data_IF_593221358712
#
_entry.id   IF_593221358712
#
_cell.length_a   1.000
_cell.length_b   1.000
_cell.length_c   1.000
_cell.angle_alpha   90.00
_cell.angle_beta   90.00
_cell.angle_gamma   90.00
#
_symmetry.space_group_name_H-M   'P 1'
#
loop_
_entity.id
_entity.type
_entity.pdbx_description
1 polymer ?
#
# COMPACT_ATOMS: atom_id res chain seq x y z
N UNK A 1 6.14 -25.78 6.74
CA UNK A 1 5.01 -26.07 7.69
C UNK A 1 4.40 -27.11 6.31
N UNK A 2 4.56 -27.54 5.18
CA UNK A 2 4.11 -28.60 4.29
C UNK A 2 3.66 -29.57 4.83
N UNK A 3 3.99 -30.43 5.53
CA UNK A 3 3.57 -31.46 6.19
C UNK A 3 2.64 -31.43 7.42
N UNK A 4 2.15 -30.20 7.84
CA UNK A 4 1.43 -29.77 8.97
C UNK A 4 0.19 -29.36 8.29
N UNK A 5 0.49 -28.77 7.02
CA UNK A 5 -0.77 -28.15 6.35
C UNK A 5 -1.25 -29.14 5.45
N UNK A 6 -0.89 -30.66 5.29
CA UNK A 6 -0.93 -31.59 4.80
C UNK A 6 -2.37 -32.62 5.65
N UNK A 7 -1.55 -32.37 6.89
CA UNK A 7 -1.76 -33.17 8.29
C UNK A 7 -3.18 -32.94 8.85
N UNK A 8 -3.58 -31.37 8.53
CA UNK A 8 -4.13 -30.63 8.89
C UNK A 8 -5.20 -30.49 7.96
N UNK A 9 -5.43 -30.87 6.46
CA UNK A 9 -6.24 -30.34 5.29
C UNK A 9 -6.22 -28.99 5.58
N UNK A 10 -5.17 -28.05 5.39
CA UNK A 10 -5.26 -26.62 5.00
C UNK A 10 -4.49 -26.10 3.88
N UNK A 11 -5.38 -26.02 3.08
CA UNK A 11 -4.99 -25.71 1.74
C UNK A 11 -4.61 -23.85 1.52
N UNK A 12 -3.41 -24.04 1.15
CA UNK A 12 -2.76 -22.62 0.16
C UNK A 12 -3.75 -22.40 -0.72
N UNK A 13 -5.03 -22.66 -1.45
CA UNK A 13 -5.76 -22.41 -2.59
C UNK A 13 -6.70 -21.70 -1.47
N UNK A 14 -6.87 -21.73 -0.51
CA UNK A 14 -7.95 -21.13 0.52
C UNK A 14 -7.97 -20.19 0.31
N UNK A 15 -6.64 -19.25 0.25
CA UNK A 15 -6.24 -18.23 0.74
C UNK A 15 -5.69 -17.31 -0.71
N UNK A 16 -5.54 -15.91 -0.58
CA UNK A 16 -5.61 -14.80 -1.79
C UNK A 16 -4.40 -15.59 -2.11
N UNK A 17 -3.82 -15.73 -3.69
CA UNK A 17 -2.57 -16.00 -4.17
C UNK A 17 -1.60 -15.09 -4.22
N UNK A 18 -2.07 -13.54 -4.32
CA UNK A 18 -1.18 -12.58 -3.77
C UNK A 18 -0.79 -13.26 -2.10
N UNK A 19 -1.47 -13.11 -1.35
CA UNK A 19 -0.72 -13.06 0.00
C UNK A 19 0.06 -14.37 0.08
N UNK A 20 -0.63 -15.62 -0.36
CA UNK A 20 0.39 -16.65 -0.12
C UNK A 20 1.96 -16.91 -0.87
N UNK A 21 2.04 -16.10 -2.03
CA UNK A 21 3.11 -15.82 -2.73
C UNK A 21 4.23 -15.03 -2.00
N UNK A 22 3.70 -13.56 -1.52
CA UNK A 22 4.28 -12.97 -0.46
C UNK A 22 5.00 -13.52 0.80
N UNK A 23 3.95 -13.97 1.41
CA UNK A 23 3.61 -14.10 2.92
C UNK A 23 4.11 -15.96 3.34
N UNK A 24 4.08 -16.75 1.89
CA UNK A 24 4.37 -18.29 2.48
C UNK A 24 5.21 -18.84 2.10
N UNK A 25 5.61 -18.56 1.15
CA UNK A 25 6.85 -19.34 0.16
C UNK A 25 7.81 -18.32 0.06
N UNK A 26 9.01 -19.52 0.12
CA UNK A 26 10.14 -19.63 0.13
C UNK A 26 11.13 -20.72 -0.73
N UNK A 27 11.94 -20.81 -1.80
CA UNK A 27 12.02 -19.54 -2.56
C UNK A 27 10.74 -19.09 -3.32
N UNK A 28 10.92 -17.50 -3.91
CA UNK A 28 9.73 -17.19 -4.47
C UNK A 28 9.09 -18.36 -5.58
N UNK A 29 7.46 -18.11 -5.29
CA UNK A 29 7.14 -19.08 -6.73
C UNK A 29 7.18 -21.07 -6.26
N UNK A 30 7.94 -21.12 -5.33
CA UNK A 30 8.04 -22.66 -4.81
C UNK A 30 6.89 -23.13 -3.85
N UNK A 31 6.10 -24.34 -3.74
CA UNK A 31 5.79 -24.96 -2.79
C UNK A 31 5.95 -24.96 -1.10
N UNK A 32 7.04 -24.82 -1.17
CA UNK A 32 7.83 -24.57 0.48
C UNK A 32 7.01 -23.79 1.33
N UNK A 33 6.38 -24.19 1.85
CA UNK A 33 5.29 -22.75 2.92
C UNK A 33 6.07 -22.70 4.18
N UNK A 34 6.45 -21.62 4.48
CA UNK A 34 6.81 -21.04 6.25
C UNK A 34 6.03 -20.32 7.15
N UNK A 35 4.80 -20.23 6.32
CA UNK A 35 3.91 -18.93 6.60
C UNK A 35 2.37 -19.52 5.94
N UNK A 36 1.47 -19.42 7.65
CA UNK A 36 -0.17 -19.14 6.90
C UNK A 36 -0.46 -17.59 6.58
N UNK A 37 -0.74 -17.30 5.73
CA UNK A 37 -1.39 -15.93 5.59
C UNK A 37 -2.62 -15.53 6.13
N UNK A 38 -1.91 -14.49 7.10
CA UNK A 38 -2.45 -14.12 8.22
C UNK A 38 -3.47 -12.56 8.15
N UNK A 39 -2.65 -11.64 7.68
CA UNK A 39 -3.68 -10.57 7.42
C UNK A 39 -3.29 -10.01 5.79
N UNK A 40 -4.51 -10.03 5.20
CA UNK A 40 -4.04 -8.99 3.84
C UNK A 40 -4.22 -7.58 4.38
N UNK A 41 -3.38 -6.73 3.65
CA UNK A 41 -3.57 -5.31 3.69
C UNK A 41 -3.16 -4.71 2.01
N UNK A 42 -3.33 -3.71 1.82
CA UNK A 42 -2.87 -2.65 0.66
C UNK A 42 -2.86 -1.23 1.13
N UNK A 43 -1.64 -0.45 0.39
CA UNK A 43 -1.56 0.85 0.77
C UNK A 43 -2.52 1.09 -0.34
N UNK A 44 -3.74 2.01 0.16
CA UNK A 44 -4.83 2.68 -0.84
C UNK A 44 -5.25 4.29 -0.20
N UNK A 45 -6.40 4.64 -0.24
CA UNK A 45 -6.54 5.60 0.17
C UNK A 45 -8.06 5.87 0.25
N UNK A 46 -8.24 6.96 1.47
CA UNK A 46 -9.31 7.64 2.12
C UNK A 46 -9.91 9.24 1.04
N UNK A 47 -10.82 9.51 0.73
CA UNK A 47 -11.26 10.84 0.62
C UNK A 47 -12.42 11.49 1.56
N UNK A 48 -12.29 12.53 1.28
CA UNK A 48 -13.75 13.59 2.33
C UNK A 48 -14.87 13.71 1.60
N UNK A 49 -15.06 12.50 1.47
CA UNK A 49 -17.16 12.57 0.49
C UNK A 49 -17.50 13.30 0.71
N UNK A 50 -17.94 13.89 2.05
CA UNK A 50 -18.27 15.10 2.49
C UNK A 50 -18.21 16.19 1.67
N UNK A 51 -17.52 16.77 1.54
CA UNK A 51 -16.76 17.81 0.57
C UNK A 51 -16.54 17.42 -0.66
N UNK A 52 -16.62 16.16 -1.79
CA UNK A 52 -16.57 16.24 -2.80
C UNK A 52 -18.00 16.22 -3.25
N UNK A 53 -19.32 15.62 -2.20
CA UNK A 53 -20.51 15.44 -2.26
C UNK A 53 -21.15 17.16 -2.44
N UNK A 54 -20.59 17.84 -2.20
CA UNK A 54 -21.09 19.43 -2.21
C UNK A 54 -21.45 19.89 -3.76
N UNK A 55 -22.65 19.99 -3.82
CA UNK A 55 -22.91 20.96 -5.51
C UNK A 55 -21.71 21.89 -5.59
N UNK A 56 -21.41 22.92 -4.86
CA UNK A 56 -20.85 24.27 -5.51
C UNK A 56 -19.39 23.76 -5.99
N UNK A 57 -18.74 22.69 -5.17
CA UNK A 57 -17.25 21.88 -5.30
C UNK A 57 -17.64 21.15 -6.88
N UNK A 58 -17.96 20.38 -6.62
CA UNK A 58 -18.52 19.88 -7.87
C UNK A 58 -18.76 20.32 -9.15
N UNK A 59 -19.32 21.50 -8.81
CA UNK A 59 -19.70 22.18 -10.26
C UNK A 59 -18.33 23.04 -11.10
N UNK A 60 -17.86 23.62 -9.99
CA UNK A 60 -16.42 24.18 -10.16
C UNK A 60 -15.67 23.38 -10.53
N UNK A 61 -15.46 22.34 -9.70
CA UNK A 61 -14.46 21.13 -10.62
C UNK A 61 -14.15 21.13 -11.74
N UNK A 62 -15.47 20.56 -12.09
CA UNK A 62 -16.44 20.13 -13.16
C UNK A 62 -16.13 21.33 -14.75
N UNK A 63 -15.99 22.45 -13.82
CA UNK A 63 -16.24 23.61 -15.04
C UNK A 63 -14.68 23.60 -15.36
N UNK A 64 -13.65 23.97 -14.14
CA UNK A 64 -12.11 23.69 -14.41
C UNK A 64 -11.41 22.81 -14.90
N UNK A 65 -11.82 21.33 -14.75
CA UNK A 65 -11.42 20.10 -15.05
C UNK A 65 -12.00 19.39 -16.25
N UNK A 66 -12.53 19.51 -16.38
CA UNK A 66 -13.72 18.96 -17.84
C UNK A 66 -14.67 17.85 -17.54
N UNK A 67 -14.35 17.24 -15.93
CA UNK A 67 -15.14 15.81 -15.59
C UNK A 67 -15.21 16.08 -14.19
N UNK A 68 -16.03 15.22 -13.42
CA UNK A 68 -16.61 15.10 -12.28
C UNK A 68 -15.81 15.07 -11.42
N UNK A 69 -15.82 15.53 -9.95
CA UNK A 69 -15.02 15.26 -8.78
C UNK A 69 -15.58 13.87 -8.38
N UNK A 70 -15.08 13.16 -7.93
CA UNK A 70 -15.42 11.90 -7.26
C UNK A 70 -13.80 10.74 -7.11
N UNK A 71 -13.86 9.67 -6.99
CA UNK A 71 -12.76 8.44 -6.70
C UNK A 71 -12.23 8.87 -8.32
N UNK A 72 -10.97 8.90 -8.19
CA UNK A 72 -10.00 9.33 -9.55
C UNK A 72 -9.57 8.03 -9.94
N UNK A 73 -10.13 7.76 -11.85
CA UNK A 73 -9.56 7.24 -12.20
C UNK A 73 -8.08 6.66 -12.30
N UNK A 74 -7.44 7.77 -12.30
CA UNK A 74 -5.92 7.42 -12.57
C UNK A 74 -5.12 8.68 -11.41
N UNK A 75 -3.63 8.55 -11.55
CA UNK A 75 -3.05 9.68 -10.64
C UNK A 75 -2.91 10.50 -11.47
N UNK A 76 -3.38 10.91 -12.67
CA UNK A 76 -3.00 12.14 -13.13
C UNK A 76 -4.73 13.20 -12.37
N UNK A 77 -5.81 12.36 -12.20
CA UNK A 77 -6.97 12.81 -11.93
C UNK A 77 -7.08 13.04 -10.04
N UNK A 78 -5.79 11.93 -9.39
CA UNK A 78 -5.59 12.47 -7.84
C UNK A 78 -5.37 13.48 -7.71
N UNK A 79 -4.16 13.86 -8.67
CA UNK A 79 -3.65 15.13 -8.40
C UNK A 79 -4.39 16.02 -8.80
N UNK A 80 -5.10 16.21 -9.73
CA UNK A 80 -5.96 17.53 -10.50
C UNK A 80 -7.32 17.89 -9.13
N UNK A 81 -7.39 16.90 -8.29
CA UNK A 81 -7.98 16.69 -7.31
C UNK A 81 -7.91 17.33 -6.30
N UNK A 82 -6.26 16.53 -5.79
CA UNK A 82 -5.24 16.75 -5.23
C UNK A 82 -5.35 18.56 -5.03
N UNK A 83 -4.58 19.19 -6.11
CA UNK A 83 -4.40 20.42 -5.88
C UNK A 83 -5.58 21.52 -6.26
N UNK A 84 -7.15 20.63 -6.36
CA UNK A 84 -8.00 21.52 -6.10
C UNK A 84 -8.53 22.07 -4.75
N UNK A 85 -7.91 20.97 -3.71
CA UNK A 85 -8.41 21.33 -2.11
C UNK A 85 -7.12 22.31 -1.63
N UNK A 86 -6.24 22.17 -2.37
CA UNK A 86 -4.90 22.42 -2.14
C UNK A 86 -5.30 24.16 -1.31
N UNK A 87 -4.86 24.30 -0.25
CA UNK A 87 -5.48 25.91 0.26
C UNK A 87 -6.16 26.26 0.39
N UNK A 88 -7.32 25.71 -0.06
CA UNK A 88 -8.71 25.95 -0.58
C UNK A 88 -9.49 26.02 1.00
N UNK A 89 -10.27 27.63 1.26
CA UNK A 89 -10.85 27.45 2.90
C UNK A 89 -12.61 26.62 2.08
N UNK A 90 -12.78 25.69 3.21
CA UNK A 90 -13.99 25.14 3.38
C UNK A 90 -14.47 25.11 4.74
N UNK A 91 -15.52 25.97 5.28
CA UNK A 91 -15.96 25.59 6.51
C UNK A 91 -15.03 27.20 7.29
N UNK A 92 -14.39 28.26 7.05
CA UNK A 92 -13.80 29.16 7.39
C UNK A 92 -12.10 28.29 8.01
N UNK A 93 -12.33 27.13 7.37
CA UNK A 93 -10.84 26.64 7.66
C UNK A 93 -9.88 26.32 5.93
N UNK A 94 -8.73 26.83 6.34
CA UNK A 94 -7.69 26.76 5.24
C UNK A 94 -7.31 25.04 5.05
N UNK A 95 -7.83 24.03 3.79
CA UNK A 95 -7.86 22.62 3.48
C UNK A 95 -6.75 22.68 2.80
N UNK A 96 -6.12 21.18 2.82
CA UNK A 96 -5.24 21.07 1.71
C UNK A 96 -5.50 19.61 1.09
N UNK A 97 -4.15 19.57 -0.12
CA UNK A 97 -4.92 18.18 -0.86
C UNK A 97 -4.64 16.68 -0.48
N UNK A 98 -3.55 16.37 0.38
CA UNK A 98 -3.81 15.38 0.27
C UNK A 98 -2.33 14.98 1.56
N UNK A 99 -2.51 14.30 2.42
CA UNK A 99 -1.73 13.80 3.69
C UNK A 99 -0.76 12.13 2.80
N UNK A 100 -0.07 12.48 2.30
CA UNK A 100 0.54 11.19 1.72
C UNK A 100 2.48 10.70 2.47
N UNK A 101 3.08 9.68 2.31
CA UNK A 101 3.76 9.12 3.07
C UNK A 101 5.23 9.66 2.58
N UNK A 102 6.06 10.28 3.73
CA UNK A 102 7.25 11.16 3.44
C UNK A 102 8.33 10.98 4.30
N UNK A 103 7.79 10.09 5.65
CA UNK A 103 8.98 9.83 6.17
C UNK A 103 10.08 9.06 6.12
N UNK A 104 11.40 9.52 6.49
CA UNK A 104 12.49 8.96 6.27
C UNK A 104 12.86 7.51 6.46
N UNK A 105 12.12 7.82 7.37
CA UNK A 105 12.86 5.99 8.50
C UNK A 105 11.48 4.98 8.23
N UNK A 106 11.02 3.92 8.98
CA UNK A 106 10.03 2.65 9.26
C UNK A 106 9.41 2.79 7.86
N UNK A 107 10.31 2.33 6.40
CA UNK A 107 9.51 2.20 5.10
C UNK A 107 8.38 3.61 5.27
N UNK A 108 8.44 4.38 5.21
CA UNK A 108 7.87 5.56 5.14
C UNK A 108 7.24 5.73 3.94
N UNK A 109 8.29 6.50 3.60
CA UNK A 109 8.17 7.33 2.33
C UNK A 109 8.37 5.88 0.54
N UNK A 110 8.97 4.81 1.51
CA UNK A 110 9.38 4.14 0.09
C UNK A 110 7.67 3.14 0.38
N UNK A 111 6.83 3.37 0.69
CA UNK A 111 6.03 2.68 0.60
C UNK A 111 5.00 3.67 -0.25
N UNK A 112 5.22 4.76 0.05
CA UNK A 112 4.25 5.65 -1.01
C UNK A 112 4.93 5.89 -2.14
N UNK A 113 6.36 5.81 -2.76
CA UNK A 113 6.16 5.73 -3.57
C UNK A 113 6.47 4.55 -4.71
N UNK A 114 6.52 3.50 -4.06
CA UNK A 114 6.79 2.28 -4.57
C UNK A 114 5.07 2.32 -5.15
N UNK A 115 4.21 2.46 -4.35
CA UNK A 115 2.78 2.56 -5.14
C UNK A 115 2.83 3.22 -6.20
N UNK A 116 3.35 4.40 -6.37
CA UNK A 116 3.48 4.88 -7.73
C UNK A 116 3.97 4.40 -8.84
N UNK A 117 5.72 3.89 -8.43
CA UNK A 117 6.42 3.01 -9.27
C UNK A 117 5.50 2.12 -9.70
N UNK A 118 5.17 1.38 -9.26
CA UNK A 118 4.69 0.19 -9.22
C UNK A 118 3.23 0.42 -10.71
N UNK A 119 1.98 1.86 -10.19
CA UNK A 119 1.25 2.18 -11.29
C UNK A 119 1.47 2.77 -12.79
N UNK A 120 3.30 3.07 -12.63
CA UNK A 120 3.68 3.33 -13.48
C UNK A 120 4.61 2.04 -14.25
N UNK A 121 4.48 1.17 -14.07
CA UNK A 121 5.03 0.15 -14.77
C UNK A 121 6.43 -0.42 -14.00
N UNK A 122 7.21 0.17 -13.21
CA UNK A 122 7.98 -0.44 -12.56
C UNK A 122 8.47 -1.85 -12.53
N UNK A 123 9.38 -2.18 -12.96
CA UNK A 123 9.60 -3.54 -12.40
C UNK A 123 11.12 -3.72 -11.47
N UNK A 124 12.02 -4.47 -10.02
CA UNK A 124 12.97 -4.06 -9.72
C UNK A 124 13.57 -4.45 -10.39
N UNK A 125 13.59 -5.81 -10.72
CA UNK A 125 14.79 -6.47 -11.98
C UNK A 125 14.18 -6.96 -13.44
N UNK A 126 15.04 -7.21 -14.11
CA UNK A 126 15.06 -8.34 -15.34
C UNK A 126 14.34 -9.24 -15.23
N UNK A 127 12.92 -9.45 -15.94
CA UNK A 127 12.50 -10.75 -15.53
C UNK A 127 13.26 -11.95 -15.83
N UNK A 128 14.06 -11.96 -16.32
CA UNK A 128 14.91 -13.13 -17.08
C UNK A 128 15.80 -13.28 -16.98
N UNK A 129 16.58 -12.45 -16.17
CA UNK A 129 18.24 -12.65 -15.36
C UNK A 129 17.87 -11.61 -14.18
N UNK A 130 18.21 -13.00 -12.76
CA UNK A 130 17.91 -11.90 -11.80
C UNK A 130 18.65 -11.16 -11.13
N UNK A 131 18.90 -9.78 -10.40
CA UNK A 131 19.16 -9.02 -10.01
C UNK A 131 19.85 -7.95 -11.57
N UNK A 132 19.35 -7.90 -12.04
CA UNK A 132 19.89 -7.21 -13.22
C UNK A 132 18.61 -6.02 -12.93
N UNK A 133 19.04 -4.94 -12.76
CA UNK A 133 18.04 -3.63 -12.12
C UNK A 133 18.11 -2.65 -13.23
N UNK A 134 19.43 -2.52 -13.60
CA UNK A 134 19.80 -1.09 -14.81
C UNK A 134 18.46 -1.71 -15.69
N UNK A 135 17.88 -0.28 -16.22
CA UNK A 135 16.71 -0.12 -16.84
C UNK A 135 15.37 -0.96 -16.39
N UNK A 136 15.56 -1.39 -15.54
CA UNK A 136 14.08 -1.46 -14.70
C UNK A 136 13.62 -0.76 -13.72
N UNK A 137 14.60 -1.21 -12.55
CA UNK A 137 14.47 -0.11 -11.33
C UNK A 137 14.18 0.97 -11.80
N UNK A 138 15.57 1.53 -12.25
CA UNK A 138 15.62 3.16 -12.85
C UNK A 138 14.91 3.69 -14.21
N UNK A 139 13.57 2.58 -14.94
CA UNK A 139 13.55 3.00 -15.89
C UNK A 139 12.87 4.45 -16.52
N UNK A 140 12.67 4.81 -17.16
CA UNK A 140 11.93 5.91 -17.39
C UNK A 140 10.22 6.02 -16.89
N UNK A 141 9.84 5.18 -16.98
CA UNK A 141 8.65 4.96 -16.20
C UNK A 141 8.74 5.33 -14.61
N UNK A 142 9.97 4.02 -14.20
CA UNK A 142 10.84 4.27 -12.74
C UNK A 142 10.40 5.86 -12.17
N UNK A 143 11.42 6.67 -13.35
CA UNK A 143 11.71 8.30 -13.09
C UNK A 143 10.88 8.96 -12.98
N UNK A 144 9.59 8.85 -14.02
CA UNK A 144 8.19 9.56 -14.12
C UNK A 144 7.66 9.81 -12.74
N UNK A 145 7.25 8.02 -12.70
CA UNK A 145 6.68 7.86 -10.98
C UNK A 145 7.59 8.89 -10.06
N UNK A 146 8.77 8.85 -9.58
CA UNK A 146 9.29 9.37 -8.54
C UNK A 146 9.25 10.96 -8.81
N UNK A 147 9.42 11.63 -9.77
CA UNK A 147 8.94 12.64 -10.08
C UNK A 147 7.83 13.07 -10.34
N UNK A 148 6.51 12.65 -10.31
CA UNK A 148 4.85 12.51 -10.07
C UNK A 148 5.02 12.77 -8.58
N UNK A 149 5.79 11.90 -7.82
CA UNK A 149 5.56 11.50 -6.40
C UNK A 149 6.15 13.09 -5.60
N UNK A 150 7.08 13.68 -5.72
CA UNK A 150 8.07 14.91 -5.51
C UNK A 150 6.65 15.58 -6.05
N UNK A 151 6.06 15.88 -6.99
CA UNK A 151 5.24 16.90 -7.36
C UNK A 151 3.85 17.08 -6.42
N UNK A 152 3.41 15.48 -6.32
CA UNK A 152 2.45 15.24 -5.61
C UNK A 152 2.31 16.02 -3.75
N UNK A 153 3.45 15.57 -3.24
CA UNK A 153 4.20 16.34 -2.31
C UNK A 153 4.21 18.08 -1.93
N UNK A 154 5.03 18.37 -2.81
CA UNK A 154 5.24 20.11 -3.04
C UNK A 154 3.67 20.50 -3.27
N UNK A 155 2.63 19.96 -4.27
CA UNK A 155 1.70 20.71 -4.57
C UNK A 155 0.56 20.44 -3.85
N UNK A 156 0.33 19.29 -2.92
CA UNK A 156 -1.03 19.03 -2.28
C UNK A 156 -0.26 18.58 -0.67
N UNK A 157 0.31 18.79 -0.41
CA UNK A 157 0.91 18.36 0.91
C UNK A 157 0.36 19.39 1.89
N UNK A 158 -0.27 19.27 2.99
CA UNK A 158 -0.18 20.42 3.95
C UNK A 158 1.57 20.95 4.83
N UNK A 159 1.26 21.68 5.39
CA UNK A 159 2.83 22.20 5.93
C UNK A 159 3.14 21.19 6.82
N UNK A 160 4.11 21.07 7.28
CA UNK A 160 4.79 20.33 8.01
C UNK A 160 5.25 18.84 7.77
N UNK A 161 4.35 18.21 6.78
CA UNK A 161 4.19 16.83 6.26
C UNK A 161 5.39 16.67 5.82
N UNK A 162 6.55 16.92 5.76
CA UNK A 162 7.96 16.22 5.68
C UNK A 162 8.53 15.06 6.22
N UNK A 163 7.72 14.42 7.46
CA UNK A 163 8.27 13.46 8.06
C UNK A 163 6.82 12.57 8.68
N UNK A 164 6.01 12.17 7.78
CA UNK A 164 4.88 12.08 8.11
C UNK A 164 4.59 10.07 7.24
N UNK A 165 3.91 9.48 7.89
CA UNK A 165 3.53 7.92 7.74
C UNK A 165 2.22 8.02 8.39
N UNK A 166 1.40 6.70 8.52
CA UNK A 166 0.44 6.27 9.10
C UNK A 166 -0.16 7.07 10.32
N UNK A 167 -0.25 7.26 11.29
CA UNK A 167 -0.44 8.15 12.06
C UNK A 167 -0.86 9.62 11.69
N UNK A 168 0.78 10.01 11.46
CA UNK A 168 0.30 11.51 10.92
C UNK A 168 -0.40 11.71 9.83
N UNK A 169 -0.80 10.89 8.69
CA UNK A 169 -1.88 10.55 7.57
C UNK A 169 -3.34 10.85 8.27
N UNK A 170 -3.54 9.71 9.31
CA UNK A 170 -4.36 9.43 9.55
C UNK A 170 -4.96 10.69 10.43
N UNK A 171 -3.82 11.47 11.34
CA UNK A 171 -4.37 12.76 12.32
C UNK A 171 -4.65 14.11 11.41
N UNK A 172 -3.96 14.19 10.27
CA UNK A 172 -4.13 14.69 8.94
C UNK A 172 -5.26 14.61 8.12
N UNK A 173 -5.98 13.82 8.10
CA UNK A 173 -7.28 13.03 8.02
C UNK A 173 -8.57 13.40 8.78
N UNK A 174 -8.39 12.58 9.71
CA UNK A 174 -9.02 13.02 11.00
C UNK A 174 -9.70 14.37 11.10
N UNK A 175 -9.07 15.34 11.28
CA UNK A 175 -8.56 16.87 11.72
C UNK A 175 -9.18 17.58 10.49
N UNK A 176 -9.58 16.91 9.49
CA UNK A 176 -10.34 17.73 8.53
C UNK A 176 -9.19 18.39 7.62
N UNK A 177 -7.59 18.33 7.86
CA UNK A 177 -6.98 19.16 7.44
C UNK A 177 -6.87 18.77 5.95
N UNK A 178 -7.06 17.46 5.14
CA UNK A 178 -6.46 16.69 4.12
C UNK A 178 -8.39 16.64 3.51
N UNK A 179 -7.81 17.06 1.84
CA UNK A 179 -9.16 16.33 0.99
C UNK A 179 -8.88 14.31 1.24
N UNK A 180 -7.41 13.99 0.78
CA UNK A 180 -7.16 12.54 0.75
C UNK A 180 -6.09 12.64 1.99
N UNK A 181 -5.80 11.13 2.04
CA UNK A 181 -5.04 10.15 2.86
C UNK A 181 -5.00 9.34 2.33
N UNK A 182 -3.23 8.60 2.13
CA UNK A 182 -2.96 7.49 1.64
C UNK A 182 -2.45 6.93 3.02
N UNK A 183 -3.05 5.53 2.87
CA UNK A 183 -2.81 4.96 4.37
C UNK A 183 -3.39 3.68 4.29
N UNK A 184 -2.61 2.69 4.90
CA UNK A 184 -2.93 1.18 4.89
C UNK A 184 -4.45 0.47 5.29
N UNK A 185 -5.27 -0.34 4.57
CA UNK A 185 -6.16 -0.41 5.38
C UNK A 185 -6.89 -0.78 6.67
N UNK A 186 -5.77 -1.43 7.38
CA UNK A 186 -5.47 -1.85 8.62
C UNK A 186 -5.73 -0.15 9.85
N UNK A 187 -5.94 1.02 8.83
CA UNK A 187 -5.96 2.32 9.57
C UNK A 187 -7.41 2.60 9.18
N UNK A 188 -8.34 1.72 8.49
CA UNK A 188 -9.44 2.66 8.42
C UNK A 188 -10.75 2.33 9.23
N UNK A 189 -10.64 1.10 9.90
CA UNK A 189 -11.48 0.61 11.15
C UNK A 189 -11.14 2.33 12.36
N UNK A 190 -10.22 2.92 12.19
CA UNK A 190 -10.02 3.89 13.21
C UNK A 190 -10.89 5.22 12.55
N UNK A 191 -10.89 5.37 11.04
CA UNK A 191 -12.00 6.10 10.34
C UNK A 191 -13.10 5.74 10.08
N UNK A 192 -13.40 4.80 10.10
CA UNK A 192 -14.95 4.47 10.19
C UNK A 192 -15.83 3.80 11.05
N UNK A 193 -14.94 4.09 12.36
CA UNK A 193 -15.62 3.92 13.69
C UNK A 193 -16.64 5.57 13.93
N UNK A 194 -16.15 6.57 13.64
CA UNK A 194 -16.84 7.61 13.74
C UNK A 194 -17.46 8.18 12.51
N UNK A 195 -17.79 7.04 11.50
CA UNK A 195 -18.91 7.25 10.22
C UNK A 195 -18.91 5.51 9.41
N UNK A 196 -19.36 5.21 10.29
CA UNK A 196 -20.03 3.92 10.07
C UNK A 196 -20.66 3.81 9.09
N UNK A 197 -21.77 4.88 8.52
CA UNK A 197 -22.53 5.27 7.21
C UNK A 197 -21.90 5.46 5.92
N UNK A 198 -20.45 5.79 6.16
CA UNK A 198 -20.03 6.22 4.73
C UNK A 198 -20.09 7.48 4.44
N UNK A 199 -20.94 8.85 5.32
CA UNK A 199 -21.04 9.96 4.90
C UNK A 199 -20.04 10.82 4.70
N UNK A 200 -18.99 10.65 5.30
CA UNK A 200 -17.86 11.81 5.56
C UNK A 200 -17.32 11.26 5.05
N UNK A 201 -16.71 10.16 4.67
CA UNK A 201 -15.14 9.26 3.74
C UNK A 201 -16.29 8.15 3.23
N UNK A 202 -14.73 8.34 1.90
CA UNK A 202 -15.04 7.19 1.12
C UNK A 202 -13.62 6.74 0.84
N UNK A 203 -13.62 5.25 0.46
CA UNK A 203 -11.96 4.46 0.36
C UNK A 203 -12.21 4.17 -1.20
N UNK A 204 -11.32 3.81 -1.59
CA UNK A 204 -10.58 3.46 -2.82
C UNK A 204 -9.63 2.86 -3.21
N UNK A 205 -8.99 1.82 -3.76
CA UNK A 205 -7.63 1.07 -4.14
C UNK A 205 -6.94 2.67 -5.06
N UNK A 206 -5.66 1.95 -5.12
CA UNK A 206 -4.58 2.73 -5.06
C UNK A 206 -5.29 3.34 -6.96
N UNK A 207 -5.01 4.10 -7.11
CA UNK A 207 -5.28 4.74 -8.82
C UNK A 207 -4.56 3.81 -9.83
N UNK A 208 -4.59 3.40 -10.77
CA UNK A 208 -4.28 2.96 -11.43
C UNK A 208 -3.32 4.40 -12.81
N UNK A 209 -2.16 4.30 -13.50
CA UNK A 209 -1.78 4.76 -14.33
C UNK A 209 -1.35 3.89 -15.74
N UNK A 210 0.24 3.57 -15.85
CA UNK A 210 0.17 2.42 -16.92
C UNK A 210 -0.58 1.14 -16.69
N UNK A 211 -0.25 0.70 -15.34
CA UNK A 211 -1.34 -0.33 -14.84
C UNK A 211 -1.88 0.18 -13.69
N UNK A 212 -2.81 -0.97 -13.51
CA UNK A 212 -3.60 -1.03 -12.05
C UNK A 212 -2.57 -1.81 -10.68
N UNK A 213 -2.17 -1.11 -10.23
CA UNK A 213 -1.12 -1.87 -9.12
C UNK A 213 -1.28 -1.10 -7.68
N UNK A 214 -0.99 -1.77 -6.72
CA UNK A 214 -1.11 -1.12 -5.07
C UNK A 214 -0.10 -2.01 -4.31
N UNK A 215 0.64 -1.16 -3.56
CA UNK A 215 1.68 -1.80 -2.95
C UNK A 215 0.86 -2.72 -1.57
N UNK A 216 1.29 -4.06 -2.05
CA UNK A 216 1.40 -4.99 -1.04
C UNK A 216 1.52 -5.15 0.77
N UNK A 217 0.73 -4.50 1.85
CA UNK A 217 1.17 -5.00 2.82
C UNK A 217 0.49 -6.48 3.88
N UNK A 218 0.44 -6.31 4.97
CA UNK A 218 0.28 -7.39 5.88
C UNK A 218 1.36 -8.53 5.94
N UNK A 219 0.78 -10.24 6.73
CA UNK A 219 1.16 -10.52 7.55
C UNK A 219 1.22 -11.87 7.23
N UNK A 220 2.38 -13.06 7.48
CA UNK A 220 2.19 -14.37 7.39
C UNK A 220 2.50 -14.45 9.15
N UNK A 221 1.50 -15.53 9.70
CA UNK A 221 2.27 -16.43 10.56
C UNK A 221 2.84 -17.42 10.46
N UNK A 222 4.27 -17.27 11.25
CA UNK A 222 5.18 -18.33 11.12
C UNK A 222 5.14 -19.50 12.73
N UNK A 223 5.73 -20.50 12.97
CA UNK A 223 6.54 -20.67 13.92
C UNK A 223 8.01 -21.00 14.28
N UNK A 224 8.39 -19.87 15.03
CA UNK A 224 9.86 -19.66 15.56
C UNK A 224 10.24 -21.56 15.84
N UNK A 225 11.58 -21.80 14.91
CA UNK A 225 12.00 -22.96 15.13
C UNK A 225 12.52 -23.24 16.63
N UNK A 226 13.18 -22.38 17.31
CA UNK A 226 13.73 -22.16 18.20
C UNK A 226 12.83 -22.43 19.68
N UNK A 227 11.07 -22.30 19.51
CA UNK A 227 10.19 -22.34 20.70
C UNK A 227 10.15 -24.04 21.02
N UNK A 228 10.24 -23.48 22.30
CA UNK A 228 9.34 -24.90 23.35
C UNK A 228 8.19 -25.11 23.10
N UNK A 229 7.34 -23.81 22.93
CA UNK A 229 5.63 -23.95 22.36
C UNK A 229 5.42 -24.23 20.74
N UNK A 230 6.10 -24.79 19.79
CA UNK A 230 5.52 -25.16 18.51
C UNK A 230 4.55 -26.03 18.57
N UNK A 231 4.03 -27.13 19.23
CA UNK A 231 2.65 -27.54 19.60
C UNK A 231 1.92 -26.55 19.73
N UNK A 232 1.65 -26.14 20.32
CA UNK A 232 0.48 -24.74 20.60
C UNK A 232 0.86 -23.78 19.56
N UNK A 233 2.12 -23.52 18.88
CA UNK A 233 1.82 -22.65 17.87
C UNK A 233 1.01 -22.88 16.45
N UNK A 234 1.44 -24.12 16.10
CA UNK A 234 0.52 -24.88 15.33
C UNK A 234 -0.91 -25.27 15.49
N UNK A 235 -1.32 -25.66 16.85
CA UNK A 235 -2.63 -25.07 17.36
C UNK A 235 -3.06 -23.76 16.79
N UNK A 236 -2.71 -22.82 16.97
CA UNK A 236 -3.02 -21.37 16.99
C UNK A 236 -3.05 -21.52 15.62
N UNK A 237 -2.29 -21.56 14.83
CA UNK A 237 -1.99 -21.71 12.89
C UNK A 237 -3.55 -22.16 12.61
N UNK A 238 -3.68 -23.86 13.15
CA UNK A 238 -4.49 -24.58 12.46
C UNK A 238 -6.00 -24.14 13.40
N UNK A 239 -6.27 -23.13 14.34
CA UNK A 239 -7.12 -22.46 14.47
C UNK A 239 -7.45 -21.74 13.53
N UNK A 240 -6.69 -20.65 13.54
CA UNK A 240 -6.72 -19.11 13.12
C UNK A 240 -7.02 -19.70 11.02
N UNK A 241 -6.50 -20.58 10.79
CA UNK A 241 -6.97 -21.15 9.37
C UNK A 241 -8.05 -21.14 8.71
N UNK A 242 -9.08 -21.63 9.77
CA UNK A 242 -10.47 -21.84 9.60
C UNK A 242 -11.61 -20.37 9.13
N UNK A 243 -12.14 -20.87 8.34
CA UNK A 243 -13.25 -20.10 7.81
C UNK A 243 -14.06 -19.38 8.64
N UNK A 244 -15.17 -19.51 9.80
CA UNK A 244 -15.39 -19.15 10.48
C UNK A 244 -14.50 -18.00 11.59
N UNK A 245 -13.44 -18.53 11.72
CA UNK A 245 -12.41 -17.49 12.40
C UNK A 245 -12.04 -16.23 11.54
N UNK A 246 -11.48 -16.76 10.00
CA UNK A 246 -11.41 -15.53 9.61
C UNK A 246 -12.32 -14.91 8.94
N UNK A 247 -13.75 -15.65 9.01
CA UNK A 247 -14.87 -14.29 8.90
C UNK A 247 -15.17 -13.85 10.30
N UNK A 248 -14.53 -14.13 11.55
CA UNK A 248 -14.92 -13.25 12.96
C UNK A 248 -13.51 -12.47 12.81
N UNK A 249 -12.64 -12.92 11.98
CA UNK A 249 -11.42 -11.84 12.15
C UNK A 249 -11.72 -10.51 11.35
N UNK A 250 -12.48 -10.37 10.17
CA UNK A 250 -13.10 -9.81 9.65
C UNK A 250 -13.72 -8.60 10.01
N UNK A 251 -15.06 -9.39 10.69
CA UNK A 251 -16.26 -8.66 11.06
C UNK A 251 -15.35 -7.66 12.85
N UNK A 252 -14.44 -8.15 13.05
CA UNK A 252 -14.05 -7.54 14.70
C UNK A 252 -12.65 -6.31 13.89
N UNK A 253 -12.79 -5.78 12.35
CA UNK A 253 -12.14 -5.15 12.11
C UNK A 253 -10.65 -5.54 11.48
N UNK A 254 -10.25 -7.29 11.71
CA UNK A 254 -9.22 -7.46 11.15
C UNK A 254 -9.24 -7.54 9.59
N UNK A 255 -8.18 -7.97 8.58
CA UNK A 255 -8.23 -8.07 7.23
C UNK A 255 -7.81 -9.64 6.27
N UNK A 256 -8.80 -10.39 6.86
CA UNK A 256 -9.00 -11.62 6.20
C UNK A 256 -8.21 -11.78 4.35
N UNK A 257 -7.41 -12.93 4.84
CA UNK A 257 -6.83 -13.58 3.23
C UNK A 257 -7.53 -14.64 2.83
N UNK A 258 -8.61 -15.13 3.14
CA UNK A 258 -9.35 -16.31 2.99
C UNK A 258 -10.53 -16.36 2.11
N UNK A 259 -10.36 -17.49 0.99
CA UNK A 259 -11.35 -16.74 -0.49
C UNK A 259 -12.15 -17.09 -0.02
N UNK A 260 -13.41 -17.78 0.81
CA UNK A 260 -14.37 -17.89 1.75
C UNK A 260 -14.96 -16.22 2.11
N UNK A 261 -14.23 -15.84 2.48
CA UNK A 261 -14.15 -14.68 3.12
C UNK A 261 -14.54 -13.14 1.80
N UNK A 262 -13.83 -13.67 1.44
CA UNK A 262 -13.26 -12.36 0.19
C UNK A 262 -14.36 -12.37 -0.89
N UNK A 263 -14.51 -13.72 -1.29
CA UNK A 263 -15.74 -14.36 -2.10
C UNK A 263 -17.28 -14.08 -1.98
N UNK A 264 -17.32 -13.67 -0.60
CA UNK A 264 -18.44 -13.76 0.18
C UNK A 264 -19.82 -12.97 -0.75
N UNK A 265 -20.55 -13.20 -1.16
CA UNK A 265 -21.48 -12.18 -1.58
C UNK A 265 -22.01 -11.10 -0.74
N UNK A 266 -21.88 -10.61 0.37
CA UNK A 266 -21.81 -9.61 0.95
C UNK A 266 -20.88 -8.89 1.97
N UNK A 267 -19.60 -9.51 1.42
CA UNK A 267 -18.18 -8.90 1.79
C UNK A 267 -18.14 -7.36 1.27
N UNK A 268 -18.53 -7.24 -0.41
CA UNK A 268 -18.07 -5.77 -0.69
C UNK A 268 -19.29 -4.61 -0.25
N UNK A 269 -20.06 -5.29 0.80
CA UNK A 269 -20.94 -4.03 1.67
C UNK A 269 -20.75 -4.50 2.99
N UNK A 270 -20.23 -5.06 3.57
CA UNK A 270 -19.84 -5.58 4.64
C UNK A 270 -19.10 -4.32 5.95
N UNK A 271 -18.73 -3.35 5.33
CA UNK A 271 -17.95 -2.27 5.72
C UNK A 271 -18.11 -1.41 4.42
N UNK A 272 -17.85 0.21 5.11
CA UNK A 272 -17.40 1.40 4.07
C UNK A 272 -16.16 1.20 2.69
N UNK A 273 -15.42 0.45 3.95
CA UNK A 273 -14.10 0.24 2.69
C UNK A 273 -14.16 -1.33 2.06
N UNK A 274 -14.81 -2.27 2.27
CA UNK A 274 -15.12 -3.52 1.88
C UNK A 274 -14.65 -3.28 0.69
N UNK A 275 -15.62 -3.06 -0.24
CA UNK A 275 -15.26 -3.07 -1.92
C UNK A 275 -13.90 -2.11 -2.20
N UNK A 276 -13.03 -1.08 -1.85
CA UNK A 276 -12.27 -0.89 -2.06
C UNK A 276 -11.12 -1.78 -1.55
N UNK A 277 -11.37 -2.61 -0.52
CA UNK A 277 -10.10 -3.73 0.12
C UNK A 277 -10.09 -4.54 -1.10
N UNK A 278 -11.26 -5.22 -1.64
CA UNK A 278 -11.04 -6.84 -2.57
C UNK A 278 -10.60 -6.05 -3.83
N UNK A 279 -11.12 -4.67 -4.18
CA UNK A 279 -10.76 -3.76 -5.14
C UNK A 279 -8.99 -4.28 -5.20
N UNK A 280 -8.48 -3.23 -4.11
CA UNK A 280 -7.46 -3.41 -4.02
C UNK A 280 -6.50 -4.87 -4.16
N UNK A 281 -6.68 -5.86 -2.95
CA UNK A 281 -6.56 -7.49 -3.29
C UNK A 281 -6.47 -7.54 -4.31
N UNK A 282 -6.98 -7.29 -5.77
CA UNK A 282 -7.08 -7.49 -6.65
C UNK A 282 -5.94 -6.99 -7.64
N UNK A 283 -5.59 -5.94 -7.14
CA UNK A 283 -4.24 -5.40 -8.01
C UNK A 283 -2.69 -5.41 -7.17
N UNK A 284 -2.71 -5.88 -5.95
CA UNK A 284 -1.73 -5.44 -5.30
C UNK A 284 -0.25 -6.30 -5.71
N UNK A 285 1.05 -5.51 -5.72
CA UNK A 285 2.40 -6.32 -5.71
C UNK A 285 3.04 -6.23 -4.87
N UNK A 286 4.01 -7.16 -4.63
CA UNK A 286 4.83 -7.14 -3.23
C UNK A 286 6.09 -6.34 -3.39
N UNK A 287 6.86 -6.18 -2.44
CA UNK A 287 8.22 -5.71 -2.28
C UNK A 287 9.15 -7.00 -3.28
N UNK A 288 10.24 -6.67 -3.38
CA UNK A 288 11.30 -7.62 -3.85
C UNK A 288 11.80 -8.00 -2.52
N UNK A 289 10.98 -9.60 -2.20
CA UNK A 289 11.52 -10.65 -1.17
C UNK A 289 12.59 -11.14 -1.59
N UNK A 290 13.19 -10.31 -0.88
CA UNK A 290 15.09 -10.68 -0.27
C UNK A 290 15.19 -11.06 1.47
N UNK A 291 15.91 -11.91 1.42
CA UNK A 291 16.08 -12.19 2.83
C UNK A 291 16.68 -10.90 3.63
N UNK A 292 17.24 -10.13 2.66
CA UNK A 292 18.24 -8.80 2.89
C UNK A 292 17.17 -7.73 2.94
N UNK A 293 16.08 -7.75 2.88
CA UNK A 293 14.99 -6.49 2.29
C UNK A 293 15.34 -5.30 3.41
N UNK A 294 15.77 -5.56 4.31
CA UNK A 294 16.56 -4.39 5.32
C UNK A 294 17.54 -3.36 5.26
N UNK A 295 18.44 -4.61 4.52
CA UNK A 295 19.85 -3.78 3.64
C UNK A 295 19.24 -2.87 2.55
N UNK A 296 18.25 -3.32 1.62
CA UNK A 296 17.59 -3.43 0.37
C UNK A 296 16.61 -1.54 0.55
N UNK A 297 15.97 -1.73 1.97
CA UNK A 297 14.87 -0.58 2.39
C UNK A 297 15.81 0.86 2.19
N UNK A 298 17.11 0.61 3.32
CA UNK A 298 17.64 1.55 4.01
C UNK A 298 18.24 2.25 2.55
N UNK A 299 19.14 2.49 1.81
CA UNK A 299 19.02 3.01 0.90
C UNK A 299 18.07 4.09 -0.23
N UNK A 300 17.17 2.82 -0.69
CA UNK A 300 16.08 3.28 -1.23
C UNK A 300 15.23 4.19 -0.04
N UNK A 301 15.29 4.65 1.43
CA UNK A 301 14.37 5.22 2.19
C UNK A 301 15.28 6.72 2.04
N UNK A 302 16.28 6.76 1.94
CA UNK A 302 17.45 8.18 2.07
C UNK A 302 16.98 8.48 0.51
N UNK A 303 17.65 7.82 -0.27
CA UNK A 303 17.73 8.47 -1.38
C UNK A 303 16.33 9.10 -2.23
N UNK A 304 15.48 8.19 -2.07
CA UNK A 304 13.99 8.87 -2.45
C UNK A 304 13.68 10.33 -1.37
N UNK A 305 13.63 10.00 0.14
CA UNK A 305 13.45 10.88 0.53
C UNK A 305 14.62 12.54 0.31
N UNK A 306 15.80 12.26 0.46
CA UNK A 306 16.67 13.27 -0.49
C UNK A 306 15.82 13.94 -2.11
N UNK A 307 15.77 13.46 -2.65
CA UNK A 307 15.15 13.63 -3.73
C UNK A 307 13.66 13.86 -3.37
N UNK A 308 12.77 13.67 -3.24
CA UNK A 308 11.40 14.44 -2.53
C UNK A 308 11.02 15.19 -1.91
N UNK A 309 11.47 15.18 -0.66
CA UNK A 309 10.88 15.98 0.46
C UNK A 309 12.38 17.07 0.34
N UNK A 310 13.74 16.55 0.25
CA UNK A 310 14.61 17.65 0.45
C UNK A 310 15.17 18.40 -1.22
N UNK A 311 14.12 18.42 -2.18
CA UNK A 311 14.92 18.73 -3.13
C UNK A 311 16.42 18.74 -3.74
N UNK A 312 16.97 17.08 -3.11
CA UNK A 312 18.49 17.01 -3.78
C UNK A 312 18.12 16.31 -5.17
N UNK A 313 19.02 16.76 -6.15
CA UNK A 313 19.35 15.88 -7.25
C UNK A 313 18.13 15.72 -8.39
N UNK A 314 18.45 14.69 -8.86
CA UNK A 314 17.18 14.38 -9.87
C UNK A 314 16.79 12.63 -9.50
N UNK A 315 15.63 12.65 -9.86
CA UNK A 315 14.48 10.91 -9.41
C UNK A 315 15.30 10.22 -10.38
N UNK A 316 16.51 10.29 -11.67
CA UNK A 316 17.26 9.20 -12.10
C UNK A 316 18.41 9.09 -11.13
N UNK A 317 19.03 10.27 -10.42
CA UNK A 317 20.45 10.18 -9.85
C UNK A 317 20.25 8.98 -8.41
N UNK A 318 18.76 9.73 -8.00
CA UNK A 318 18.15 8.49 -6.69
C UNK A 318 18.04 7.16 -7.09
N UNK A 319 17.60 6.99 -8.07
CA UNK A 319 17.29 5.81 -8.02
C UNK A 319 18.86 4.69 -8.94
N UNK A 320 19.46 5.28 -9.85
CA UNK A 320 20.46 4.97 -9.61
C UNK A 320 21.89 4.71 -8.80
N UNK A 321 21.29 5.66 -8.00
CA UNK A 321 22.15 5.52 -6.51
C UNK A 321 21.52 4.42 -5.73
N UNK A 322 20.26 4.17 -5.55
CA UNK A 322 19.65 2.87 -5.14
C UNK A 322 20.19 2.14 -5.94
N UNK A 323 20.41 1.43 -7.16
CA UNK A 323 20.76 0.00 -7.65
C UNK A 323 22.52 0.24 -7.33
N UNK A 324 23.28 1.30 -7.35
CA UNK A 324 24.47 1.13 -6.82
C UNK A 324 24.87 0.38 -5.21
N UNK A 325 23.79 0.75 -4.70
CA UNK A 325 24.32 0.56 -3.02
C UNK A 325 23.41 -0.93 -3.06
N UNK A 326 22.59 -1.31 -3.60
CA UNK A 326 21.62 -2.44 -4.18
C UNK A 326 22.71 -3.78 -4.77
N UNK A 327 23.62 -3.53 -5.39
CA UNK A 327 24.55 -4.27 -5.71
C UNK A 327 25.81 -4.66 -4.49
N UNK A 328 26.22 -3.93 -4.17
CA UNK A 328 26.62 -4.11 -3.00
C UNK A 328 26.41 -5.19 -1.93
N UNK A 329 24.85 -4.91 -1.79
CA UNK A 329 24.27 -6.05 -1.09
C UNK A 329 24.25 -6.99 -1.48
N UNK A 330 23.65 -7.24 -2.47
CA UNK A 330 24.12 -8.61 -3.41
C UNK A 330 25.11 -9.15 -3.57
N UNK A 331 26.35 -8.78 -3.83
CA UNK A 331 27.76 -8.82 -3.73
C UNK A 331 28.26 -9.65 -2.83
N UNK A 332 27.62 -8.93 -1.14
CA UNK A 332 28.09 -8.95 0.14
C UNK A 332 27.42 -10.40 0.43
N UNK A 333 26.22 -10.78 -0.63
CA UNK A 333 25.38 -12.18 -0.31
C UNK A 333 26.06 -13.04 -1.45
N UNK A 334 26.74 -13.25 -1.96
CA UNK A 334 27.11 -13.90 -3.08
C UNK A 334 26.07 -14.07 -4.13
N UNK A 335 24.89 -13.36 -4.13
CA UNK A 335 23.78 -13.39 -5.42
C UNK A 335 24.67 -12.59 -6.92
N UNK A 336 25.58 -11.74 -6.65
CA UNK A 336 26.56 -11.15 -8.19
C UNK A 336 27.93 -11.75 -7.80
#
# INVERSE_FOLDING_TARGET
LNDFFDKEGISMSDFSPATVYAYSTWPKGSENYYALPAMGDALAWAYRKDWFDRPELKSEFKKKHGYDLGVPANWNQLYDMCTFFQGREIDGQKRYGAAINTERGSEGITMGVTAAMYAWGMEYENPNKPYDMEGYFNSPQAVEAVEFYRKLYEDCAPPGHSDAYMVANLDAYKSGQVAFQMNWYAFWPGVSKEDSDGRVSGFFANPKQNVAAATLGGQGISVVKYSDKQDLALEYIKWFARPDVQQKWWDLGGYSCHNDVLNSPSFPTSTVYAQGFLDSMGIVKDFWQEPTFVELMLPMQEAIHDYVVNGKGTAKEALDKIIEEWVEVFEADGKL
#
